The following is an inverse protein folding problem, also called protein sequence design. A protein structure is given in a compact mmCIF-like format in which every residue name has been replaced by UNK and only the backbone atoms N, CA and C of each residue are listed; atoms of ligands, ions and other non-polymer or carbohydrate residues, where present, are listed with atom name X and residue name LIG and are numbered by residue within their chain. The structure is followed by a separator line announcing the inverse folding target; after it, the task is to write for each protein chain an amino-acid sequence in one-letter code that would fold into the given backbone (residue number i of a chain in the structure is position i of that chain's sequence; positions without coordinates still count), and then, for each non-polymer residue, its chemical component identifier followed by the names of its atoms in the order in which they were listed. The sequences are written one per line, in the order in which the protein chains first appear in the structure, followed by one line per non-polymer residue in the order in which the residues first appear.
data_IF_699128997070
#
_entry.id   IF_699128997070
#
_cell.length_a   1.000
_cell.length_b   1.000
_cell.length_c   1.000
_cell.angle_alpha   90.00
_cell.angle_beta   90.00
_cell.angle_gamma   90.00
#
_symmetry.space_group_name_H-M   'P 1'
#
loop_
_entity.id
_entity.type
_entity.pdbx_description
1 polymer ?
#
# COMPACT_ATOMS: atom_id res chain seq x y z
N UNK A 1 16.83 4.56 9.23
CA UNK A 1 16.56 4.97 8.40
C UNK A 1 15.36 6.05 8.67
N UNK A 2 15.79 7.64 7.80
CA UNK A 2 14.66 8.84 7.78
C UNK A 2 13.59 8.38 6.69
N UNK A 3 12.67 9.14 7.25
CA UNK A 3 11.58 9.06 6.17
C UNK A 3 10.39 9.81 6.38
N UNK A 4 9.65 9.94 4.90
CA UNK A 4 8.89 11.01 4.88
C UNK A 4 7.52 10.35 4.92
N UNK A 5 6.66 11.01 5.55
CA UNK A 5 4.97 10.98 5.38
C UNK A 5 4.19 12.08 4.28
N UNK A 6 3.36 11.76 3.68
CA UNK A 6 2.39 12.52 3.09
C UNK A 6 1.48 12.75 3.93
N UNK A 7 0.79 14.24 4.26
CA UNK A 7 -0.11 14.37 4.97
C UNK A 7 -1.59 13.85 4.57
N UNK A 8 -2.05 13.32 5.85
CA UNK A 8 -3.31 12.69 5.27
C UNK A 8 -4.58 13.90 4.63
N UNK A 9 -4.44 15.29 4.83
CA UNK A 9 -5.04 16.17 4.06
C UNK A 9 -4.42 16.13 2.56
N UNK A 10 -3.66 15.70 2.17
CA UNK A 10 -3.30 15.37 0.77
C UNK A 10 -4.13 14.51 -0.09
N UNK A 11 -4.76 13.28 1.10
CA UNK A 11 -5.43 12.43 -0.07
C UNK A 11 -6.64 12.50 0.55
N UNK A 12 -7.43 13.71 1.35
CA UNK A 12 -9.04 13.79 0.95
C UNK A 12 -9.58 14.49 -0.22
N UNK A 13 -10.44 13.39 -0.31
CA UNK A 13 -11.95 14.32 -1.56
C UNK A 13 -11.30 13.75 -2.91
N UNK A 14 -10.66 12.78 -2.83
CA UNK A 14 -10.14 11.73 -4.11
C UNK A 14 -11.54 11.51 -4.91
N UNK A 15 -11.41 11.53 -6.02
CA UNK A 15 -12.99 10.91 -6.70
C UNK A 15 -12.48 9.63 -6.66
N UNK A 16 -13.46 8.91 -6.61
CA UNK A 16 -13.41 7.51 -6.28
C UNK A 16 -12.60 6.79 -5.82
N UNK A 17 -12.29 7.35 -4.62
CA UNK A 17 -11.60 6.61 -3.40
C UNK A 17 -11.76 7.15 -2.00
N UNK A 18 -12.65 6.78 -2.29
CA UNK A 18 -13.79 6.42 -0.64
C UNK A 18 -13.48 5.29 0.32
N UNK A 19 -12.13 4.92 -0.03
CA UNK A 19 -11.45 3.10 0.80
C UNK A 19 -11.02 3.87 2.42
N UNK A 20 -11.75 3.21 3.41
CA UNK A 20 -11.14 3.16 4.29
C UNK A 20 -9.63 2.43 4.53
N UNK A 21 -8.97 3.36 5.08
CA UNK A 21 -6.90 3.16 5.57
C UNK A 21 -6.99 2.01 5.88
N UNK A 22 -5.85 1.32 5.68
CA UNK A 22 -5.27 0.35 6.62
C UNK A 22 -3.93 0.32 6.62
N UNK A 23 -3.34 0.47 8.04
CA UNK A 23 -1.41 0.65 8.03
C UNK A 23 -0.81 -0.53 9.17
N UNK A 24 0.17 -1.14 8.54
CA UNK A 24 0.66 -1.94 8.93
C UNK A 24 2.17 -1.60 9.34
N UNK A 25 2.95 -1.60 10.31
CA UNK A 25 4.07 -1.23 10.48
C UNK A 25 5.26 -2.43 10.24
N UNK A 26 6.12 -2.24 9.45
CA UNK A 26 7.30 -3.32 9.22
C UNK A 26 8.88 -2.78 9.21
N UNK A 27 9.32 -3.44 9.41
CA UNK A 27 11.01 -3.18 9.85
C UNK A 27 11.43 -2.87 8.60
N UNK A 28 12.51 -1.44 8.45
CA UNK A 28 12.99 -0.76 7.53
C UNK A 28 14.40 -1.17 6.73
N UNK A 29 14.56 -2.54 7.25
CA UNK A 29 15.64 -3.01 7.39
C UNK A 29 17.22 -2.57 7.40
N UNK A 30 17.23 -1.34 8.33
CA UNK A 30 17.94 -0.24 9.38
C UNK A 30 18.04 -0.27 10.34
N UNK A 31 17.09 -0.80 11.35
CA UNK A 31 16.51 -0.64 12.56
C UNK A 31 15.80 0.12 13.47
N UNK A 32 14.73 0.68 12.15
CA UNK A 32 13.65 1.33 12.35
C UNK A 32 12.23 0.93 11.94
N UNK A 33 11.05 1.12 11.64
CA UNK A 33 10.29 1.00 11.39
C UNK A 33 9.48 1.49 10.15
N UNK A 34 8.82 1.39 9.08
CA UNK A 34 8.07 2.13 8.14
C UNK A 34 7.08 1.84 8.21
N UNK A 35 5.45 2.86 8.48
CA UNK A 35 4.56 2.26 8.06
C UNK A 35 3.99 2.53 6.16
N UNK A 36 3.20 1.08 6.58
CA UNK A 36 3.07 0.33 4.57
C UNK A 36 0.87 0.74 4.70
N UNK A 37 0.75 1.51 3.96
CA UNK A 37 -0.35 1.97 3.45
C UNK A 37 -1.03 0.46 2.53
N UNK A 38 -2.61 0.37 2.85
CA UNK A 38 -3.03 -0.71 1.86
C UNK A 38 -4.41 -0.83 1.75
N UNK A 39 -5.13 -1.42 0.92
CA UNK A 39 -6.67 -1.71 0.60
C UNK A 39 -7.36 -2.90 1.07
N UNK A 40 -8.26 -3.31 1.97
CA UNK A 40 -8.54 -4.32 2.14
C UNK A 40 -9.91 -4.10 1.77
N UNK A 41 -10.07 -4.98 0.78
CA UNK A 41 -11.94 -4.22 0.52
C UNK A 41 -12.72 -6.02 0.28
N UNK A 42 -14.01 -5.59 0.53
CA UNK A 42 -14.72 -7.13 -0.12
C UNK A 42 -14.54 -8.05 1.02
N UNK A 43 -15.51 -9.81 0.80
CA UNK A 43 -15.67 -10.28 2.07
C UNK A 43 -13.97 -10.96 2.58
N UNK A 44 -13.77 -11.43 3.86
CA UNK A 44 -12.80 -11.45 4.20
C UNK A 44 -12.70 -12.74 3.64
N UNK A 45 -13.57 -13.67 3.59
CA UNK A 45 -13.60 -15.15 3.04
C UNK A 45 -13.45 -15.48 1.58
N UNK A 46 -13.70 -14.08 1.11
CA UNK A 46 -13.25 -13.86 -0.58
C UNK A 46 -12.06 -14.50 -1.08
N UNK A 47 -12.67 -15.18 -2.60
CA UNK A 47 -10.76 -15.50 -3.29
C UNK A 47 -10.01 -13.66 -3.05
N UNK A 48 -8.70 -13.76 -2.93
CA UNK A 48 -7.72 -13.05 -2.86
C UNK A 48 -7.10 -12.50 -4.09
N UNK A 49 -7.57 -11.12 -4.35
CA UNK A 49 -6.89 -10.42 -5.74
C UNK A 49 -5.65 -9.47 -5.13
N UNK A 50 -4.39 -9.45 -5.14
CA UNK A 50 -3.36 -8.95 -5.21
C UNK A 50 -3.17 -7.83 -5.62
N UNK A 51 -3.46 -6.62 -6.15
CA UNK A 51 -3.63 -6.18 -6.39
C UNK A 51 -2.11 -4.59 -6.37
N UNK A 52 -1.01 -4.93 -7.15
CA UNK A 52 0.01 -4.20 -7.00
C UNK A 52 0.48 -3.04 -8.05
N UNK A 53 0.51 -1.92 -7.43
CA UNK A 53 0.65 -1.36 -8.85
C UNK A 53 2.21 -0.78 -9.24
N UNK A 54 2.67 -0.43 -10.02
CA UNK A 54 3.82 -0.25 -10.91
C UNK A 54 4.47 1.16 -10.32
N UNK A 55 5.15 1.48 -10.52
CA UNK A 55 5.62 3.37 -10.45
C UNK A 55 5.82 3.53 -12.01
N UNK A 56 5.24 5.06 -11.59
CA UNK A 56 5.34 5.87 -10.48
C UNK A 56 3.81 6.22 -9.81
N UNK A 57 3.17 5.18 -9.15
CA UNK A 57 1.96 4.94 -9.16
C UNK A 57 1.30 4.90 -7.75
N UNK A 58 0.15 3.98 -7.18
CA UNK A 58 -0.46 3.99 -5.93
C UNK A 58 -1.72 2.97 -6.45
N UNK A 59 -2.01 2.71 -4.83
CA UNK A 59 -3.48 2.21 -5.05
C UNK A 59 -4.67 2.96 -5.29
N UNK A 60 -4.50 4.32 -5.96
CA UNK A 60 -5.24 4.92 -6.24
C UNK A 60 -5.44 4.45 -8.07
N UNK A 61 -4.80 4.09 -8.07
CA UNK A 61 -4.57 3.35 -9.68
C UNK A 61 -5.98 2.20 -9.77
N UNK A 62 -6.24 1.63 -9.06
CA UNK A 62 -6.73 0.16 -9.13
C UNK A 62 -8.37 0.81 -8.86
N UNK A 63 -8.84 2.29 -8.25
CA UNK A 63 -9.98 2.77 -7.77
C UNK A 63 -11.44 2.55 -8.09
N UNK A 64 -11.24 1.83 -9.59
CA UNK A 64 -12.43 1.68 -10.33
C UNK A 64 -12.52 0.10 -10.64
N UNK A 65 -11.75 -0.28 -10.67
CA UNK A 65 -11.62 -2.11 -10.53
C UNK A 65 -12.01 -2.56 -9.21
N UNK A 66 -11.42 -2.13 -8.17
CA UNK A 66 -11.84 -2.35 -6.70
C UNK A 66 -13.36 -3.07 -6.70
N UNK A 67 -14.53 -2.16 -6.72
CA UNK A 67 -15.47 -2.21 -6.69
C UNK A 67 -16.67 -3.03 -7.52
N UNK A 68 -15.43 -3.56 -8.87
CA UNK A 68 -16.27 -4.38 -9.61
C UNK A 68 -15.30 -6.19 -9.28
N UNK A 69 -15.07 -5.96 -8.21
CA UNK A 69 -14.18 -7.26 -8.38
C UNK A 69 -14.60 -7.80 -6.80
N UNK A 70 -14.89 -6.32 -6.02
CA UNK A 70 -15.76 -7.18 -4.61
C UNK A 70 -17.12 -7.05 -4.94
N UNK A 71 -17.52 -6.77 -5.94
CA UNK A 71 -19.14 -7.08 -6.14
C UNK A 71 -18.97 -8.28 -6.59
N UNK A 72 -17.97 -9.00 -7.01
CA UNK A 72 -18.06 -10.53 -8.04
C UNK A 72 -17.50 -11.46 -6.73
N UNK A 73 -17.71 -10.88 -5.32
CA UNK A 73 -17.13 -11.66 -3.83
C UNK A 73 -15.74 -11.93 -4.01
N UNK A 74 -15.00 -11.06 -4.41
CA UNK A 74 -13.69 -11.04 -4.34
C UNK A 74 -12.98 -10.53 -3.21
N UNK A 75 -12.34 -10.73 -2.73
CA UNK A 75 -11.29 -9.60 -1.65
C UNK A 75 -10.02 -9.05 -2.24
N UNK A 76 -10.50 -8.08 -2.40
CA UNK A 76 -8.95 -7.05 -2.59
C UNK A 76 -7.95 -6.21 -2.27
N UNK A 77 -6.90 -7.00 -1.60
CA UNK A 77 -5.67 -6.32 -1.16
C UNK A 77 -5.15 -5.48 -1.78
N UNK A 78 -4.67 -4.58 -2.24
CA UNK A 78 -4.00 -3.22 -2.68
C UNK A 78 -3.21 -2.69 -2.07
N UNK A 79 -1.77 -3.13 -1.62
CA UNK A 79 -0.39 -2.23 -0.61
C UNK A 79 -0.25 -1.02 -1.86
N UNK A 80 0.08 0.48 -0.59
CA UNK A 80 1.08 1.32 -1.77
C UNK A 80 2.74 1.04 -1.31
N UNK A 81 3.23 0.54 -2.72
CA UNK A 81 4.73 0.46 -2.13
C UNK A 81 5.43 1.19 -1.35
N UNK A 82 6.60 0.79 -0.34
CA UNK A 82 6.91 2.10 0.10
C UNK A 82 7.78 2.85 -0.48
N UNK A 83 7.56 3.81 -0.07
CA UNK A 83 8.10 5.28 -1.39
C UNK A 83 6.66 5.69 -2.18
N UNK A 84 5.58 5.06 -2.09
CA UNK A 84 4.36 5.35 -2.58
C UNK A 84 3.53 6.19 -1.63
N UNK A 85 2.12 6.46 -2.42
CA UNK A 85 0.84 6.92 -1.79
C UNK A 85 0.95 7.36 -0.16
N UNK A 86 -0.08 6.72 0.15
CA UNK A 86 0.28 6.60 1.61
C UNK A 86 0.81 6.20 2.68
N UNK A 87 1.98 5.38 2.46
CA UNK A 87 3.12 4.63 2.76
C UNK A 87 4.21 5.30 2.71
N UNK A 88 5.35 5.07 3.49
CA UNK A 88 6.14 6.01 3.86
C UNK A 88 6.94 6.27 3.29
N UNK A 89 7.76 7.11 3.31
CA UNK A 89 8.84 7.60 2.34
C UNK A 89 10.38 7.63 2.68
N UNK A 90 11.27 6.58 2.70
CA UNK A 90 12.69 6.58 3.22
C UNK A 90 13.04 7.99 1.97
N UNK A 91 13.81 8.62 2.61
CA UNK A 91 14.56 10.11 2.16
C UNK A 91 15.81 9.84 1.14
N UNK A 92 16.57 8.87 1.66
CA UNK A 92 17.38 8.37 0.64
C UNK A 92 17.10 7.08 -0.68
N UNK A 93 17.92 7.84 -1.86
CA UNK A 93 17.63 6.90 -2.81
C UNK A 93 18.42 5.60 -2.86
N UNK A 94 18.92 5.60 -2.14
CA UNK A 94 20.12 4.46 -1.74
C UNK A 94 19.52 3.55 -0.73
N UNK A 95 18.43 4.10 -0.09
CA UNK A 95 17.71 3.20 0.88
C UNK A 95 16.75 2.22 -0.20
N UNK A 96 15.96 2.40 -0.95
CA UNK A 96 15.51 1.85 -2.25
C UNK A 96 16.29 0.62 -2.87
N UNK A 97 16.16 -0.72 -3.01
CA UNK A 97 16.99 -1.59 -3.66
C UNK A 97 15.77 -2.35 -3.70
N UNK A 98 15.80 -3.55 -4.50
CA UNK A 98 15.00 -4.63 -4.86
C UNK A 98 14.61 -5.81 -4.37
N UNK A 99 16.00 -5.84 -3.16
CA UNK A 99 15.95 -6.85 -2.20
C UNK A 99 14.92 -6.10 -1.07
N UNK A 100 15.33 -4.75 -0.83
CA UNK A 100 14.25 -4.41 0.56
C UNK A 100 13.26 -4.12 -0.27
N UNK A 101 12.42 -3.94 -0.91
CA UNK A 101 11.19 -3.86 -1.61
C UNK A 101 10.58 -5.33 -1.28
N UNK A 102 11.16 -6.51 -1.58
CA UNK A 102 10.78 -7.54 -1.75
C UNK A 102 10.52 -7.93 0.17
N UNK A 103 11.49 -7.54 0.67
CA UNK A 103 11.86 -7.73 2.21
C UNK A 103 10.44 -7.06 3.07
N UNK A 104 9.99 -5.92 2.15
CA UNK A 104 8.91 -4.91 2.80
C UNK A 104 8.01 -5.58 2.63
N UNK A 105 7.88 -5.95 1.07
CA UNK A 105 6.38 -6.06 1.17
C UNK A 105 5.47 -8.13 1.38
N UNK A 106 6.92 -8.47 1.41
CA UNK A 106 6.49 -9.90 2.25
C UNK A 106 6.02 -9.45 3.76
N UNK A 107 6.69 -8.69 4.66
CA UNK A 107 6.73 -8.56 5.56
C UNK A 107 5.48 -8.18 5.93
N UNK A 108 4.34 -6.91 5.05
CA UNK A 108 3.38 -6.28 4.86
C UNK A 108 2.47 -7.33 4.51
N UNK A 109 2.25 -8.13 3.34
CA UNK A 109 1.35 -8.83 2.61
C UNK A 109 1.05 -10.18 3.27
N UNK A 110 2.22 -10.80 3.59
CA UNK A 110 2.05 -12.33 3.73
C UNK A 110 2.54 -12.25 5.37
N UNK A 111 3.42 -11.80 6.01
CA UNK A 111 3.16 -11.65 7.61
C UNK A 111 2.78 -10.75 8.43
#
# INVERSE_FOLDING_TARGET
MKSLRTPDERFADLAGYAFAPNYVEIDDQDGGTLRVHYLDEGPADGPVVLAMHGEPSWSYLYRKIIPLLTGAGMRVIAPDLVGFGKSDKPSEKTDYTYARHVAWMQEAIID
#
